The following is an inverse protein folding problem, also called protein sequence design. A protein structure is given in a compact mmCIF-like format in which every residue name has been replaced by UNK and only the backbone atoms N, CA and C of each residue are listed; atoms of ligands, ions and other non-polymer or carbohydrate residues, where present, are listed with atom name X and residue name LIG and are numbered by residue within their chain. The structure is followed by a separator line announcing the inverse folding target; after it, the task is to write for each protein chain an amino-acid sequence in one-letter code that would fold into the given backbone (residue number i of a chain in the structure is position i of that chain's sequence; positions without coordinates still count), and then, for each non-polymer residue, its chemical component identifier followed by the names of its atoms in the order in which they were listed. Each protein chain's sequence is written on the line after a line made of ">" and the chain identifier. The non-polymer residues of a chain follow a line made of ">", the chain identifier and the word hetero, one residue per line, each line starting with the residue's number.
data_IF_472987253097
#
_entry.id   IF_472987253097
#
_cell.length_a   1.000
_cell.length_b   1.000
_cell.length_c   1.000
_cell.angle_alpha   90.00
_cell.angle_beta   90.00
_cell.angle_gamma   90.00
#
_symmetry.space_group_name_H-M   'P 1'
#
loop_
_entity.id
_entity.type
_entity.pdbx_description
1 polymer ?
#
# COMPACT_ATOMS: atom_id res chain seq x y z
N UNK A 1 4.90 19.82 0.36
CA UNK A 1 4.89 18.50 1.04
C UNK A 1 3.41 17.65 1.25
N UNK A 2 3.17 17.84 2.39
CA UNK A 2 1.63 17.41 3.42
C UNK A 2 0.63 17.02 2.16
N UNK A 3 0.37 18.38 0.97
CA UNK A 3 -0.89 18.35 0.38
C UNK A 3 -1.10 17.25 -0.80
N UNK A 4 0.63 16.36 -1.14
CA UNK A 4 0.94 15.52 -1.67
C UNK A 4 0.57 14.51 -1.19
N UNK A 5 0.77 13.66 -0.03
CA UNK A 5 0.62 12.80 0.56
C UNK A 5 -0.74 12.75 0.80
N UNK A 6 -1.63 13.78 1.19
CA UNK A 6 -2.98 13.71 1.74
C UNK A 6 -3.36 12.99 0.04
N UNK A 7 -3.57 13.46 -1.36
CA UNK A 7 -3.55 12.80 -2.68
C UNK A 7 -3.52 11.31 -2.73
N UNK A 8 -2.10 11.65 -2.42
CA UNK A 8 -1.27 10.13 -2.33
C UNK A 8 -2.10 8.72 -1.43
N UNK A 9 -2.63 8.81 -0.39
CA UNK A 9 -3.52 8.46 0.49
C UNK A 9 -4.53 8.80 0.11
N UNK A 10 -5.61 9.22 -0.47
CA UNK A 10 -6.45 8.89 -1.01
C UNK A 10 -6.51 8.00 -2.23
N UNK A 11 -5.57 8.10 -2.76
CA UNK A 11 -5.04 7.09 -3.82
C UNK A 11 -5.06 5.73 -3.65
N UNK A 12 -4.48 5.37 -2.60
CA UNK A 12 -4.40 4.38 -1.84
C UNK A 12 -5.54 4.12 -1.26
N UNK A 13 -6.27 5.08 -0.81
CA UNK A 13 -7.37 4.21 -0.45
C UNK A 13 -8.27 3.99 -1.23
N UNK A 14 -8.59 4.39 -2.36
CA UNK A 14 -9.41 3.70 -3.17
C UNK A 14 -8.74 2.81 -3.76
N UNK A 15 -7.70 2.48 -4.06
CA UNK A 15 -6.99 1.24 -4.49
C UNK A 15 -7.58 0.31 -3.55
N UNK A 16 -7.39 0.12 -2.14
CA UNK A 16 -7.92 -0.69 -1.53
C UNK A 16 -9.05 -0.78 -1.00
N UNK A 17 -10.27 0.34 -1.39
CA UNK A 17 -11.40 -0.33 -1.69
C UNK A 17 -11.78 -0.71 -3.09
N UNK A 18 -11.19 -0.77 -3.94
CA UNK A 18 -11.22 -1.46 -5.18
C UNK A 18 -11.17 -2.92 -4.85
N UNK A 19 -9.81 -3.13 -4.31
CA UNK A 19 -9.85 -4.37 -3.80
C UNK A 19 -10.57 -5.50 -3.32
N UNK A 20 -11.58 -5.09 -2.26
CA UNK A 20 -12.47 -5.43 -1.94
C UNK A 20 -13.64 -5.87 -2.98
N UNK A 21 -13.89 -5.57 -4.01
CA UNK A 21 -14.58 -5.79 -5.43
C UNK A 21 -13.73 -7.13 -5.58
N UNK A 22 -12.46 -7.12 -5.92
CA UNK A 22 -11.65 -8.13 -6.81
C UNK A 22 -11.43 -9.47 -5.36
N UNK A 23 -11.61 -8.90 -4.43
CA UNK A 23 -11.78 -10.09 -3.33
C UNK A 23 -13.16 -10.92 -3.52
N UNK A 24 -14.27 -9.87 -3.63
CA UNK A 24 -15.81 -10.71 -4.14
C UNK A 24 -15.74 -11.61 -4.71
N UNK A 25 -15.09 -10.97 -6.52
CA UNK A 25 -14.61 -11.77 -7.17
C UNK A 25 -13.87 -13.09 -7.52
N UNK A 26 -12.94 -13.07 -5.99
CA UNK A 26 -11.82 -13.97 -6.23
C UNK A 26 -10.54 -14.22 -6.98
N UNK A 27 -10.65 -12.71 -7.51
CA UNK A 27 -9.58 -12.94 -8.24
C UNK A 27 -8.12 -12.10 -7.75
N UNK A 28 -7.40 -13.13 -7.28
CA UNK A 28 -6.37 -12.86 -6.24
C UNK A 28 -5.87 -12.42 -6.52
N UNK A 29 -4.95 -12.52 -8.05
CA UNK A 29 -3.70 -11.73 -8.83
C UNK A 29 -3.70 -10.45 -8.46
N UNK A 30 -5.36 -9.89 -9.34
CA UNK A 30 -6.03 -8.47 -8.99
C UNK A 30 -5.72 -8.18 -7.54
N UNK A 31 -5.96 -8.70 -6.27
CA UNK A 31 -6.06 -8.22 -5.15
C UNK A 31 -4.55 -7.91 -5.03
N UNK A 32 -3.43 -8.79 -5.06
CA UNK A 32 -2.23 -8.67 -5.07
C UNK A 32 -1.72 -7.48 -5.36
N UNK A 33 -1.85 -7.51 -6.90
CA UNK A 33 -1.60 -6.28 -7.54
C UNK A 33 -2.19 -4.74 -7.36
N UNK A 34 -3.09 -4.77 -6.89
CA UNK A 34 -3.79 -3.80 -6.09
C UNK A 34 -3.22 -3.65 -4.48
N UNK A 35 -3.14 -4.41 -3.89
CA UNK A 35 -2.29 -3.72 -2.18
C UNK A 35 -1.46 -3.66 -2.27
N UNK A 36 -0.58 -4.10 -3.74
CA UNK A 36 0.85 -3.85 -3.50
C UNK A 36 1.17 -2.73 -4.34
N UNK A 37 -0.13 -1.53 -5.08
CA UNK A 37 0.22 -0.42 -5.32
C UNK A 37 0.03 0.43 -4.38
N UNK A 38 -1.36 -0.03 -3.43
CA UNK A 38 -1.62 0.40 -1.97
C UNK A 38 -0.10 1.11 -1.22
N UNK A 39 -0.04 -0.18 -0.77
CA UNK A 39 1.18 -0.17 -0.40
C UNK A 39 2.72 0.62 -0.78
N UNK A 40 2.96 0.93 -1.91
CA UNK A 40 4.22 1.77 -2.21
C UNK A 40 3.38 2.90 -1.72
N UNK A 41 2.10 3.56 -1.51
CA UNK A 41 1.87 5.09 -1.60
C UNK A 41 2.62 5.70 -0.26
N UNK A 42 2.64 5.84 1.22
CA UNK A 42 3.15 5.64 1.96
C UNK A 42 4.85 5.77 1.91
N UNK A 43 5.65 5.08 1.33
CA UNK A 43 6.81 5.15 0.76
C UNK A 43 6.82 6.58 -0.33
N UNK A 44 5.88 6.59 -1.26
CA UNK A 44 6.14 7.69 -1.74
C UNK A 44 5.82 9.12 -1.76
N UNK A 45 4.94 8.81 -0.63
CA UNK A 45 4.86 10.03 0.89
C UNK A 45 6.31 10.60 1.36
N UNK A 46 6.98 9.34 2.25
CA UNK A 46 8.10 9.65 2.05
C UNK A 46 9.17 10.09 1.46
N UNK A 47 9.59 9.75 0.35
CA UNK A 47 10.34 10.03 -0.69
C UNK A 47 10.26 11.41 -1.16
N UNK A 48 8.87 11.85 -1.43
CA UNK A 48 9.29 13.50 -1.39
C UNK A 48 9.36 14.69 -0.55
N UNK A 49 9.44 14.14 1.07
CA UNK A 49 10.00 14.92 2.20
C UNK A 49 11.66 14.72 1.65
N UNK A 50 12.16 13.42 1.82
CA UNK A 50 13.62 13.14 2.16
C UNK A 50 14.88 13.04 1.19
N UNK A 51 14.06 12.76 -0.77
CA UNK A 51 14.75 12.73 -1.69
C UNK A 51 14.50 14.18 -2.02
N UNK A 52 13.38 14.69 -2.52
CA UNK A 52 13.13 15.79 -3.15
C UNK A 52 13.44 17.32 -2.15
N UNK A 53 13.54 17.14 -1.19
CA UNK A 53 12.99 18.20 -0.25
C UNK A 53 13.91 18.46 0.67
N UNK A 54 14.91 17.36 1.28
CA UNK A 54 15.51 17.01 2.40
C UNK A 54 15.35 17.15 3.79
N UNK A 55 13.76 17.09 3.81
CA UNK A 55 13.04 17.31 4.69
C UNK A 55 12.90 16.35 5.16
N UNK A 56 12.70 15.97 6.94
CA UNK A 56 12.04 15.21 8.06
C UNK A 56 10.40 15.06 7.77
N UNK A 57 9.98 13.51 6.92
CA UNK A 57 8.89 13.67 7.36
C UNK A 57 8.17 14.07 8.63
N UNK A 58 7.23 14.82 8.31
CA UNK A 58 6.13 14.88 9.96
C UNK A 58 5.37 13.71 10.24
N UNK A 59 5.47 12.60 8.85
CA UNK A 59 3.97 11.52 9.35
C UNK A 59 4.66 10.28 8.87
N UNK A 60 6.25 10.08 9.25
CA UNK A 60 6.96 9.06 9.10
C UNK A 60 6.45 7.67 10.15
N UNK A 61 6.51 7.73 11.03
CA UNK A 61 5.77 6.59 11.86
C UNK A 61 4.68 6.13 11.28
N UNK A 62 3.42 6.81 10.91
CA UNK A 62 2.14 6.66 10.16
C UNK A 62 2.70 5.94 9.08
N UNK A 63 3.18 6.40 7.97
CA UNK A 63 3.58 5.74 6.60
C UNK A 63 4.09 4.57 7.02
N UNK A 64 5.09 4.02 7.84
CA UNK A 64 5.58 2.80 7.99
C UNK A 64 4.54 1.82 8.63
N UNK A 65 3.89 2.32 9.74
CA UNK A 65 2.35 1.31 10.46
C UNK A 65 1.61 1.01 8.49
N UNK A 66 1.16 2.12 7.97
CA UNK A 66 0.45 2.10 6.69
C UNK A 66 1.10 0.93 5.87
N UNK A 67 2.69 1.07 5.82
CA UNK A 67 3.34 0.16 5.05
C UNK A 67 2.81 -1.26 5.10
N UNK A 68 3.37 -1.42 6.68
CA UNK A 68 3.28 -2.89 7.11
C UNK A 68 2.02 -2.93 7.05
N UNK A 69 0.92 -2.36 7.90
CA UNK A 69 -0.47 -3.24 7.92
C UNK A 69 -1.24 -3.38 6.09
N UNK A 70 -0.36 -3.01 5.06
CA UNK A 70 -1.03 -3.33 3.98
C UNK A 70 0.13 -4.39 3.32
N UNK A 71 1.36 -4.35 3.87
CA UNK A 71 1.95 -5.39 3.79
C UNK A 71 1.66 -6.90 3.82
N UNK A 72 0.84 -6.84 5.51
CA UNK A 72 0.64 -7.75 6.29
C UNK A 72 -0.72 -8.69 5.20
N UNK A 73 -1.92 -7.80 4.58
CA UNK A 73 -2.54 -8.14 4.11
C UNK A 73 -2.24 -8.54 2.40
N UNK A 74 -1.39 -8.41 1.97
CA UNK A 74 -0.60 -8.63 0.62
C UNK A 74 -0.28 -10.18 0.94
N UNK A 75 1.17 -10.21 1.93
CA UNK A 75 1.66 -11.89 2.15
C UNK A 75 0.45 -12.57 1.99
N UNK A 76 -0.87 -12.74 2.86
CA UNK A 76 -1.56 -12.75 3.25
C UNK A 76 -2.15 -13.87 1.97
N UNK A 77 -2.55 -12.77 0.94
CA UNK A 77 -3.07 -13.13 -0.33
C UNK A 77 -2.14 -13.63 -1.23
N UNK A 78 -0.64 -13.52 -1.00
CA UNK A 78 0.44 -14.11 -1.38
C UNK A 78 0.63 -15.55 -1.31
N UNK A 79 0.53 -16.15 0.13
CA UNK A 79 0.95 -17.06 0.55
C UNK A 79 -1.04 -17.96 0.57
N UNK A 80 -1.73 -17.36 0.67
CA UNK A 80 -2.77 -18.35 0.77
C UNK A 80 -3.19 -18.89 -1.25
N UNK A 81 -3.14 -17.53 -1.97
CA UNK A 81 -3.74 -17.90 -3.64
C UNK A 81 -2.90 -17.38 -4.03
N UNK A 82 -1.60 -16.78 -4.03
CA UNK A 82 -0.91 -17.12 -5.53
C UNK A 82 0.45 -17.81 -5.17
N UNK A 83 0.76 -18.02 -4.18
CA UNK A 83 1.97 -18.99 -3.85
C UNK A 83 1.95 -20.31 -2.86
N UNK A 84 0.76 -21.03 -2.67
CA UNK A 84 0.43 -21.73 -1.28
C UNK A 84 1.53 -22.62 -0.98
N UNK A 85 2.13 -22.89 -2.05
CA UNK A 85 2.91 -24.29 -1.83
C UNK A 85 4.43 -23.92 -1.31
N UNK A 86 4.74 -22.75 -0.53
CA UNK A 86 5.86 -21.88 -0.24
C UNK A 86 5.70 -21.98 1.59
N UNK A 87 4.71 -22.52 1.58
CA UNK A 87 4.46 -22.43 3.58
C UNK A 87 4.76 -23.53 4.20
#
# INVERSE_FOLDING_TARGET
>A
MLRVCVKLYSEGTNLLTKCLEYIKLRDFDKVHNTIRHARVVPRECEMGFNDDNKQKSPVTKENDVLFDTVDIAQSFNYYAHISPDIV
#
